data_IF_595766855010
#
_entry.id   IF_595766855010
#
_cell.length_a   1.000
_cell.length_b   1.000
_cell.length_c   1.000
_cell.angle_alpha   90.00
_cell.angle_beta   90.00
_cell.angle_gamma   90.00
#
_symmetry.space_group_name_H-M   'P 1'
#
loop_
_entity.id
_entity.type
_entity.pdbx_description
1 polymer ?
#
# COMPACT_ATOMS: atom_id res chain seq x y z
N UNK A 1 -3.41 4.60 15.76
CA UNK A 1 -2.08 4.11 16.02
C UNK A 1 -1.17 5.30 15.18
N UNK A 2 -0.06 5.59 15.62
CA UNK A 2 0.61 6.69 15.01
C UNK A 2 2.12 5.89 14.78
N UNK A 3 2.62 6.39 13.69
CA UNK A 3 4.08 5.69 13.44
C UNK A 3 4.94 6.68 12.79
N UNK A 4 6.56 6.69 13.05
CA UNK A 4 7.41 7.66 12.31
C UNK A 4 8.29 6.41 11.96
N UNK A 5 8.49 6.95 10.47
CA UNK A 5 9.48 6.27 9.63
C UNK A 5 10.27 7.12 9.12
N UNK A 6 11.80 6.43 9.01
CA UNK A 6 12.90 6.98 8.26
C UNK A 6 13.00 6.61 6.99
N UNK A 7 12.41 6.12 6.37
CA UNK A 7 13.01 5.33 4.98
C UNK A 7 11.54 4.56 4.65
N UNK A 8 11.73 3.86 2.84
CA UNK A 8 10.93 3.16 2.19
C UNK A 8 10.74 1.73 3.08
N UNK A 9 11.56 1.41 3.62
CA UNK A 9 11.57 -0.40 3.70
C UNK A 9 10.71 -0.16 5.29
N UNK A 10 11.10 0.65 6.52
CA UNK A 10 10.31 0.76 7.35
C UNK A 10 8.72 1.35 7.37
N UNK A 11 8.31 2.09 6.05
CA UNK A 11 7.18 2.42 5.79
C UNK A 11 6.33 0.64 5.07
N UNK A 12 7.30 0.67 4.10
CA UNK A 12 6.34 -0.89 3.78
C UNK A 12 6.29 -1.80 4.81
N UNK A 13 7.23 -2.13 5.56
CA UNK A 13 6.74 -3.09 6.63
C UNK A 13 5.51 -2.46 7.82
N UNK A 14 5.43 -1.53 8.15
CA UNK A 14 4.34 -0.88 8.59
C UNK A 14 2.73 -1.46 7.48
N UNK A 15 3.23 -1.18 6.06
CA UNK A 15 1.70 -1.56 5.24
C UNK A 15 1.69 -2.98 5.22
N UNK A 16 2.46 -3.77 5.56
CA UNK A 16 2.97 -5.50 5.95
C UNK A 16 1.74 -5.89 7.21
N UNK A 17 1.89 -5.26 7.83
CA UNK A 17 1.65 -5.39 9.09
C UNK A 17 0.32 -5.13 9.40
N UNK A 18 -0.29 -3.62 9.09
CA UNK A 18 -1.47 -3.54 8.78
C UNK A 18 -1.91 -4.98 7.57
N UNK A 19 -1.90 -4.78 6.72
CA UNK A 19 -2.10 -5.97 5.60
C UNK A 19 -2.96 -7.26 6.79
N UNK A 20 -2.15 -7.84 7.79
CA UNK A 20 -2.90 -8.76 8.77
C UNK A 20 -4.12 -8.32 9.09
N UNK A 21 -4.27 -7.27 9.17
CA UNK A 21 -5.66 -6.91 9.73
C UNK A 21 -6.79 -6.64 9.38
N UNK A 22 -6.49 -6.44 7.70
CA UNK A 22 -7.54 -6.74 6.96
C UNK A 22 -8.37 -7.93 6.84
N UNK A 23 -9.75 -7.87 6.52
CA UNK A 23 -10.29 -8.98 6.23
C UNK A 23 -11.13 -9.20 5.04
N UNK A 24 -11.22 -7.91 4.57
CA UNK A 24 -11.67 -7.67 3.00
C UNK A 24 -13.33 -6.71 3.18
N UNK A 25 -13.19 -5.94 2.04
CA UNK A 25 -14.04 -5.02 2.09
C UNK A 25 -13.61 -3.56 2.47
N UNK A 26 -13.06 -3.84 3.11
CA UNK A 26 -12.74 -2.35 3.32
C UNK A 26 -12.33 -1.21 2.79
N UNK A 27 -12.26 0.05 2.71
CA UNK A 27 -11.92 1.43 1.82
C UNK A 27 -11.48 2.18 2.97
N UNK A 28 -9.71 1.86 1.92
CA UNK A 28 -8.47 2.65 2.69
C UNK A 28 -8.70 3.82 1.84
N UNK A 29 -8.24 4.84 2.39
CA UNK A 29 -8.09 6.40 1.75
C UNK A 29 -6.78 6.97 2.14
N UNK A 30 -5.66 7.24 1.51
CA UNK A 30 -4.70 7.66 1.54
C UNK A 30 -4.34 8.89 1.46
N UNK A 31 -4.05 9.79 2.01
CA UNK A 31 -3.89 11.34 2.30
C UNK A 31 -2.40 11.39 2.74
N UNK A 32 -2.02 12.88 2.16
CA UNK A 32 -0.61 13.22 2.16
C UNK A 32 -0.15 14.18 0.44
N UNK A 33 1.20 14.92 0.52
CA UNK A 33 1.68 15.45 -0.34
C UNK A 33 2.60 15.03 -1.25
N UNK A 34 2.55 15.05 -2.64
CA UNK A 34 3.27 14.67 -3.66
C UNK A 34 4.63 14.26 -3.18
N UNK A 35 4.60 12.90 -2.94
CA UNK A 35 5.85 12.20 -2.74
C UNK A 35 6.22 12.00 -0.92
N UNK A 36 4.87 11.88 -0.25
CA UNK A 36 4.43 11.78 0.69
C UNK A 36 4.85 10.41 1.31
N UNK A 37 4.54 9.10 0.15
CA UNK A 37 4.96 7.84 0.25
C UNK A 37 4.22 7.26 0.28
N UNK A 38 2.70 7.77 -0.39
CA UNK A 38 1.62 7.07 -0.31
C UNK A 38 1.68 6.14 -1.18
N UNK A 39 2.54 5.87 -2.26
CA UNK A 39 2.63 4.54 -3.38
C UNK A 39 3.57 3.95 -2.57
N UNK A 40 4.28 4.23 -2.05
CA UNK A 40 5.84 3.00 -1.17
C UNK A 40 4.40 2.39 -0.05
N UNK A 41 3.58 2.91 0.49
CA UNK A 41 2.81 2.40 1.14
C UNK A 41 2.02 1.30 0.49
N UNK A 42 1.13 1.73 -0.46
CA UNK A 42 0.67 0.64 -1.63
C UNK A 42 1.21 -0.47 -1.82
N UNK A 43 2.83 -0.31 -2.51
CA UNK A 43 3.40 -1.76 -2.70
C UNK A 43 3.78 -2.26 -1.79
N UNK A 44 3.66 -2.14 -0.20
CA UNK A 44 4.06 -2.79 0.96
C UNK A 44 2.84 -3.50 0.93
N UNK A 45 1.79 -3.20 1.12
CA UNK A 45 0.58 -3.83 1.21
C UNK A 45 -0.12 -4.69 0.05
N UNK A 46 0.17 -4.29 -1.14
CA UNK A 46 0.35 -5.08 -2.00
C UNK A 46 0.98 -6.25 -1.81
N UNK A 47 2.07 -6.00 -1.94
CA UNK A 47 3.67 -7.32 -1.08
C UNK A 47 3.24 -8.58 -0.53
N UNK A 48 1.98 -7.68 0.76
CA UNK A 48 1.84 -8.41 1.76
C UNK A 48 0.90 -9.31 1.69
N UNK A 49 -0.19 -8.88 0.65
CA UNK A 49 -1.74 -9.38 -0.39
C UNK A 49 -1.54 -10.45 -1.16
N UNK A 50 0.05 -10.72 -1.87
CA UNK A 50 0.90 -11.88 -2.46
C UNK A 50 0.48 -11.10 -3.86
N UNK A 51 0.57 -9.89 -4.19
CA UNK A 51 0.57 -9.69 -5.72
C UNK A 51 1.86 -9.56 -5.86
N UNK A 52 2.34 -10.20 -6.75
CA UNK A 52 3.51 -9.76 -7.79
C UNK A 52 3.80 -9.21 -8.77
N UNK A 53 2.44 -8.38 -9.14
CA UNK A 53 2.98 -7.59 -10.07
C UNK A 53 3.27 -6.48 -9.30
N UNK A 54 3.96 -5.48 -10.46
CA UNK A 54 4.66 -4.28 -10.38
C UNK A 54 3.39 -2.83 -10.05
N UNK A 55 3.44 -2.98 -8.69
CA UNK A 55 2.46 -1.76 -8.44
C UNK A 55 3.09 0.13 -8.70
N UNK A 56 2.29 0.86 -9.46
CA UNK A 56 2.61 1.74 -9.77
C UNK A 56 1.41 2.62 -9.67
N UNK A 57 2.24 4.16 -9.75
CA UNK A 57 0.75 5.24 -9.17
C UNK A 57 0.34 4.88 -10.20
N UNK A 58 -1.48 5.01 -10.23
CA UNK A 58 -2.60 5.59 -10.93
C UNK A 58 -2.48 7.10 -11.95
N UNK A 59 -1.39 7.75 -12.02
CA UNK A 59 -1.38 9.06 -12.29
C UNK A 59 -2.03 9.82 -13.51
N UNK A 60 -2.07 8.67 -14.03
CA UNK A 60 -2.68 9.10 -15.68
C UNK A 60 -3.96 7.93 -15.87
N UNK A 61 -3.54 6.40 -14.90
CA UNK A 61 -4.61 5.83 -15.01
C UNK A 61 -5.62 5.60 -14.12
N UNK A 62 -6.55 6.15 -13.83
CA UNK A 62 -7.53 6.90 -12.89
C UNK A 62 -7.33 5.98 -11.63
N UNK A 63 -8.18 4.19 -11.90
CA UNK A 63 -7.75 3.16 -11.67
C UNK A 63 -6.98 1.97 -12.43
N UNK A 64 -6.07 1.41 -11.14
CA UNK A 64 -5.59 -0.02 -11.40
C UNK A 64 -6.40 -1.17 -10.40
N UNK A 65 -6.68 -1.72 -11.24
CA UNK A 65 -6.74 -3.56 -10.24
C UNK A 65 -6.19 -4.35 -10.03
N UNK A 66 -5.74 -4.91 -9.04
CA UNK A 66 -4.92 -6.33 -8.88
C UNK A 66 -5.54 -7.49 -8.23
N UNK A 67 -5.68 -8.78 -9.02
CA UNK A 67 -6.03 -9.46 -8.34
C UNK A 67 -5.10 -10.32 -7.11
N UNK A 68 -5.49 -10.52 -6.40
CA UNK A 68 -5.02 -11.47 -4.67
C UNK A 68 -5.24 -12.64 -5.00
N UNK A 69 -4.26 -13.29 -5.38
CA UNK A 69 -4.34 -15.07 -5.32
C UNK A 69 -4.59 -15.40 -4.00
N UNK A 70 -5.02 -16.28 -4.04
CA UNK A 70 -5.71 -17.41 -3.20
C UNK A 70 -4.94 -18.30 -2.52
#
# INVERSE_FOLDING_TARGET
MRYKTKNEKETQKIALDFAKELRGGEMILLYGDLGAGKTVFVKGLAKALGIVETVKSPTFNILKCYDIPK
#
